data_IF_375567036239
#
_entry.id   IF_375567036239
#
_cell.length_a   1.000
_cell.length_b   1.000
_cell.length_c   1.000
_cell.angle_alpha   90.00
_cell.angle_beta   90.00
_cell.angle_gamma   90.00
#
_symmetry.space_group_name_H-M   'P 1'
#
loop_
_entity.id
_entity.type
_entity.pdbx_description
1 polymer ?
#
# COMPACT_ATOMS: atom_id res chain seq x y z
N UNK A 1 -9.13 10.67 -9.08
CA UNK A 1 -10.51 9.84 -9.40
C UNK A 1 -10.27 8.73 -8.18
N UNK A 2 -11.86 9.23 -7.45
CA UNK A 2 -11.84 8.16 -6.14
C UNK A 2 -12.45 6.98 -7.17
N UNK A 3 -11.53 6.09 -6.58
CA UNK A 3 -11.75 4.35 -6.75
C UNK A 3 -12.93 3.95 -6.52
N UNK A 4 -13.78 3.94 -6.78
CA UNK A 4 -15.48 3.24 -6.25
C UNK A 4 -15.47 2.23 -6.29
N UNK A 5 -14.36 0.98 -6.61
CA UNK A 5 -14.02 -0.46 -6.63
C UNK A 5 -12.79 -0.55 -5.41
N UNK A 6 -13.26 -1.49 -4.77
CA UNK A 6 -11.79 -2.46 -4.04
C UNK A 6 -10.65 -2.94 -5.23
N UNK A 7 -9.59 -2.61 -5.27
CA UNK A 7 -8.68 -3.04 -6.23
C UNK A 7 -7.40 -4.52 -6.11
N UNK A 8 -7.14 -4.88 -6.64
CA UNK A 8 -6.09 -5.90 -5.98
C UNK A 8 -4.57 -5.14 -5.75
N UNK A 9 -4.48 -4.19 -5.96
CA UNK A 9 -3.22 -3.69 -6.23
C UNK A 9 -2.09 -3.58 -4.63
N UNK A 10 -2.82 -3.62 -3.57
CA UNK A 10 -2.31 -4.18 -2.10
C UNK A 10 -1.68 -5.02 -2.32
N UNK A 11 -1.61 -6.38 -3.15
CA UNK A 11 -0.69 -7.07 -3.02
C UNK A 11 0.60 -7.14 -3.66
N UNK A 12 0.67 -5.64 -4.79
CA UNK A 12 1.98 -5.41 -5.27
C UNK A 12 3.23 -5.32 -3.99
N UNK A 13 2.59 -4.88 -2.81
CA UNK A 13 3.42 -4.44 -1.32
C UNK A 13 2.56 -3.86 -0.47
N UNK A 14 2.73 -4.35 0.78
CA UNK A 14 2.24 -3.89 2.19
C UNK A 14 3.54 -3.40 2.84
N UNK A 15 4.81 -4.97 3.06
CA UNK A 15 5.59 -4.09 4.28
C UNK A 15 7.29 -3.56 3.19
N UNK A 16 6.76 -2.46 2.32
CA UNK A 16 7.59 -1.95 1.68
C UNK A 16 8.71 -0.49 2.09
N UNK A 17 8.43 -0.89 3.38
CA UNK A 17 9.23 0.40 4.18
C UNK A 17 10.71 0.78 3.75
N UNK A 18 11.51 -0.36 3.17
CA UNK A 18 12.82 0.03 2.50
C UNK A 18 12.53 1.02 1.33
N UNK A 19 12.09 -0.32 0.55
CA UNK A 19 12.17 0.29 -0.99
C UNK A 19 11.42 1.61 -1.31
N UNK A 20 10.02 1.73 -0.35
CA UNK A 20 9.76 2.96 -0.05
C UNK A 20 10.83 4.74 -0.12
N UNK A 21 11.77 4.29 1.29
CA UNK A 21 12.28 4.76 2.02
C UNK A 21 14.08 4.83 0.48
N UNK A 22 14.29 4.38 -0.08
CA UNK A 22 15.24 4.26 -1.19
C UNK A 22 14.66 4.98 -2.36
N UNK A 23 13.14 5.05 -2.65
CA UNK A 23 12.67 5.30 -3.79
C UNK A 23 12.55 7.05 -3.42
N UNK A 24 12.10 7.40 -2.25
CA UNK A 24 12.35 8.68 -1.51
C UNK A 24 13.25 9.23 -2.26
N UNK A 25 14.21 8.78 -1.77
CA UNK A 25 15.85 9.51 -2.04
C UNK A 25 15.93 9.50 -3.39
N UNK A 26 15.77 8.66 -3.93
CA UNK A 26 15.86 8.85 -5.56
C UNK A 26 15.19 9.32 -6.21
N UNK A 27 13.90 9.69 -5.71
CA UNK A 27 12.79 10.75 -6.40
C UNK A 27 13.35 12.09 -6.50
N UNK A 28 12.54 13.00 -7.31
CA UNK A 28 13.06 14.41 -7.31
C UNK A 28 11.38 14.95 -8.14
N UNK A 29 11.05 16.27 -7.05
CA UNK A 29 9.88 16.82 -7.48
C UNK A 29 10.00 16.95 -9.02
N UNK A 30 9.11 17.13 -10.13
CA UNK A 30 8.77 16.84 -11.67
C UNK A 30 8.99 15.50 -12.03
N UNK A 31 9.88 14.75 -11.80
CA UNK A 31 9.76 13.42 -12.27
C UNK A 31 8.43 12.32 -12.25
N UNK A 32 8.78 12.16 -13.92
CA UNK A 32 7.53 10.94 -13.67
C UNK A 32 8.33 9.35 -13.34
N UNK A 33 7.04 8.99 -13.36
CA UNK A 33 7.59 7.17 -12.40
C UNK A 33 8.41 6.77 -13.69
N UNK A 34 8.57 7.23 -15.02
CA UNK A 34 9.13 6.43 -15.86
C UNK A 34 10.76 6.44 -15.71
N UNK A 35 11.13 8.17 -15.07
CA UNK A 35 12.47 8.68 -15.30
C UNK A 35 12.67 8.15 -13.64
N UNK A 36 11.45 7.85 -12.20
CA UNK A 36 11.64 7.65 -11.40
C UNK A 36 12.66 5.92 -11.52
N UNK A 37 11.54 4.99 -12.28
CA UNK A 37 12.22 3.72 -12.51
C UNK A 37 13.53 3.68 -13.54
N UNK A 38 13.47 4.53 -14.35
CA UNK A 38 15.18 4.39 -14.71
C UNK A 38 15.77 5.23 -13.73
N UNK A 39 15.99 5.85 -12.90
CA UNK A 39 17.24 6.11 -12.38
C UNK A 39 17.40 5.01 -11.10
N UNK A 40 16.09 4.60 -10.39
CA UNK A 40 16.39 3.40 -9.34
C UNK A 40 16.76 2.24 -10.07
N UNK A 41 16.68 2.08 -11.62
CA UNK A 41 17.43 1.14 -12.07
C UNK A 41 18.90 0.88 -12.43
N UNK A 42 19.05 2.40 -12.60
CA UNK A 42 20.52 2.77 -12.80
C UNK A 42 21.56 2.80 -11.63
N UNK A 43 20.80 3.37 -10.42
CA UNK A 43 21.27 3.50 -9.05
C UNK A 43 21.96 2.18 -8.92
N UNK A 44 21.43 1.23 -9.23
CA UNK A 44 21.95 -0.42 -8.45
C UNK A 44 21.43 -0.29 -7.36
N UNK A 45 20.59 0.28 -6.56
CA UNK A 45 20.64 0.37 -5.22
C UNK A 45 19.24 -0.78 -4.85
N UNK A 46 18.67 -1.10 -6.02
CA UNK A 46 17.22 -2.29 -6.46
C UNK A 46 17.92 -3.75 -6.77
N UNK A 47 19.14 -3.66 -6.83
CA UNK A 47 19.92 -5.20 -7.01
C UNK A 47 19.47 -5.97 -6.65
N UNK A 48 18.95 -6.02 -5.44
CA UNK A 48 18.09 -7.94 -4.76
C UNK A 48 16.52 -7.72 -5.58
N UNK A 49 16.34 -6.85 -6.14
CA UNK A 49 14.49 -7.26 -7.08
C UNK A 49 14.90 -7.18 -8.22
N UNK A 50 14.02 -8.05 -9.27
CA UNK A 50 13.99 -7.68 -10.00
C UNK A 50 13.58 -6.16 -11.08
N UNK A 51 14.05 -6.02 -12.07
CA UNK A 51 13.41 -5.14 -12.91
C UNK A 51 11.52 -4.85 -12.76
N UNK A 52 11.23 -5.86 -13.41
CA UNK A 52 9.65 -6.25 -14.03
C UNK A 52 9.03 -5.93 -11.84
N UNK A 53 9.64 -6.12 -11.19
CA UNK A 53 8.99 -5.90 -9.35
C UNK A 53 9.24 -4.65 -9.10
N UNK A 54 10.15 -3.95 -9.36
CA UNK A 54 10.83 -2.45 -9.08
C UNK A 54 9.83 -1.42 -9.63
N UNK A 55 9.49 -2.23 -10.82
CA UNK A 55 8.36 -1.42 -11.94
C UNK A 55 6.71 -1.75 -11.35
N UNK A 56 6.73 -2.33 -10.98
CA UNK A 56 5.42 -2.67 -10.01
C UNK A 56 5.47 -1.96 -8.47
N UNK A 57 6.42 -1.91 -8.02
CA UNK A 57 6.32 -1.49 -7.23
C UNK A 57 5.94 0.43 -7.05
N UNK A 58 7.05 0.71 -8.08
CA UNK A 58 6.43 2.09 -8.19
C UNK A 58 5.32 2.37 -9.17
N UNK A 59 4.86 1.53 -9.96
CA UNK A 59 3.35 1.85 -10.67
C UNK A 59 2.29 1.70 -9.41
N UNK A 60 2.45 0.55 -8.76
CA UNK A 60 0.95 0.16 -8.34
C UNK A 60 1.29 0.46 -6.54
N UNK A 61 2.21 0.76 -6.16
CA UNK A 61 2.56 1.63 -4.26
C UNK A 61 2.74 2.55 -4.28
N UNK A 62 4.33 3.01 -5.01
CA UNK A 62 4.40 4.11 -4.86
C UNK A 62 3.88 5.20 -5.27
N UNK A 63 3.83 5.40 -6.96
CA UNK A 63 3.20 7.05 -6.94
C UNK A 63 1.36 6.81 -6.68
N UNK A 64 0.39 5.80 -6.50
CA UNK A 64 -0.63 5.77 -5.77
C UNK A 64 -0.64 6.88 -4.60
N UNK A 65 0.40 6.25 -3.59
CA UNK A 65 0.65 6.32 -2.71
C UNK A 65 0.92 7.91 -2.26
N UNK A 66 2.19 8.27 -2.87
CA UNK A 66 2.80 9.10 -2.81
C UNK A 66 3.14 10.52 -4.01
N UNK A 67 2.61 10.22 -5.22
CA UNK A 67 2.26 11.00 -6.02
C UNK A 67 1.79 11.32 -6.92
N UNK A 68 0.61 10.90 -6.79
CA UNK A 68 -0.93 11.18 -7.16
C UNK A 68 -1.88 11.45 -6.12
N UNK A 69 -2.93 12.11 -6.10
CA UNK A 69 -2.70 12.86 -7.57
C UNK A 69 -1.79 14.36 -7.29
N UNK A 70 -1.28 14.42 -6.42
CA UNK A 70 -0.27 15.27 -6.37
C UNK A 70 1.00 15.04 -5.51
N UNK A 71 2.14 15.20 -5.77
CA UNK A 71 3.36 14.82 -5.62
C UNK A 71 3.91 15.61 -3.72
N UNK A 72 2.64 16.44 -3.13
CA UNK A 72 3.37 16.73 -2.14
C UNK A 72 3.63 15.64 -0.96
N UNK A 73 3.44 14.21 -0.89
CA UNK A 73 3.38 13.51 -0.08
C UNK A 73 5.26 13.06 0.06
N UNK A 74 4.84 13.28 -1.13
CA UNK A 74 6.32 12.48 -1.40
C UNK A 74 7.67 13.77 -1.10
N UNK A 75 7.26 14.66 -1.67
CA UNK A 75 8.07 15.72 -0.78
C UNK A 75 8.13 15.89 0.46
N UNK A 76 7.25 15.61 1.20
CA UNK A 76 7.22 15.79 2.85
C UNK A 76 7.82 14.65 3.32
N UNK A 77 7.67 13.63 2.66
CA UNK A 77 7.98 12.24 3.01
C UNK A 77 9.49 12.46 2.74
N UNK A 78 10.27 12.77 1.68
CA UNK A 78 11.54 13.09 0.94
C UNK A 78 12.57 13.91 2.27
N UNK A 79 11.87 14.80 2.90
CA UNK A 79 12.20 15.71 3.51
C UNK A 79 12.67 15.08 5.25
N UNK A 80 11.70 14.35 5.45
CA UNK A 80 11.22 13.79 6.84
C UNK A 80 12.19 12.54 6.86
N UNK A 81 12.73 11.59 5.60
CA UNK A 81 12.76 10.46 5.70
C UNK A 81 13.91 9.98 6.40
N UNK A 82 14.90 10.88 6.91
CA UNK A 82 15.91 10.50 7.86
C UNK A 82 15.93 11.24 8.93
N UNK A 83 15.09 12.36 9.50
CA UNK A 83 14.48 13.22 9.92
C UNK A 83 14.21 12.66 11.39
N UNK A 84 13.13 11.93 10.99
CA UNK A 84 12.65 11.39 12.23
C UNK A 84 12.47 9.50 12.29
N UNK A 85 12.12 9.19 13.66
CA UNK A 85 12.34 8.27 14.22
C UNK A 85 11.46 7.22 12.62
N UNK A 86 12.17 5.70 12.46
CA UNK A 86 11.11 4.70 12.00
C UNK A 86 9.95 4.03 12.57
N UNK A 87 9.77 4.10 13.82
CA UNK A 87 8.20 4.24 14.46
C UNK A 87 7.21 4.96 13.12
N UNK A 88 7.52 6.41 13.66
CA UNK A 88 6.68 7.59 13.15
C UNK A 88 6.67 7.46 11.17
N UNK A 89 7.83 6.87 10.52
CA UNK A 89 8.05 6.73 9.51
C UNK A 89 6.85 5.80 8.73
N UNK A 90 6.87 4.84 9.72
CA UNK A 90 5.88 3.40 9.28
C UNK A 90 4.35 4.14 9.60
N UNK A 91 3.96 4.79 10.60
CA UNK A 91 2.93 5.43 10.50
C UNK A 91 2.64 6.39 9.67
N UNK A 92 3.54 7.13 9.03
CA UNK A 92 2.71 7.83 8.07
C UNK A 92 2.69 6.88 6.53
N UNK A 93 3.81 6.10 6.53
CA UNK A 93 3.75 4.77 5.35
C UNK A 93 2.24 4.21 5.32
N UNK A 94 1.93 3.80 6.58
CA UNK A 94 0.70 2.95 6.89
C UNK A 94 -0.97 4.26 6.52
N UNK A 95 -0.88 5.46 7.00
CA UNK A 95 -1.95 6.30 6.76
C UNK A 95 -1.24 6.60 5.27
N UNK A 96 -0.60 7.08 4.44
CA UNK A 96 -0.70 6.83 2.83
C UNK A 96 -1.11 5.33 2.17
N UNK A 97 -0.68 4.79 2.40
CA UNK A 97 -1.02 3.08 1.81
C UNK A 97 -2.79 3.26 2.04
N UNK A 98 -3.37 3.30 3.69
CA UNK A 98 -4.60 3.92 3.94
C UNK A 98 -5.60 4.59 3.00
N UNK A 99 -5.09 5.63 2.36
CA UNK A 99 -5.26 6.28 1.59
C UNK A 99 -5.48 6.52 0.23
N UNK A 100 -4.48 6.04 0.09
CA UNK A 100 -4.24 4.96 -1.66
C UNK A 100 -5.15 3.75 -1.53
N UNK A 101 -5.07 3.07 -0.77
CA UNK A 101 -6.30 1.64 -0.76
C UNK A 101 -7.60 1.74 -0.47
N UNK A 102 -8.43 1.76 -1.24
CA UNK A 102 -9.69 1.74 -0.72
C UNK A 102 -10.05 0.65 0.48
N UNK A 103 -9.95 -0.52 -0.04
CA UNK A 103 -10.17 -2.01 0.80
C UNK A 103 -9.34 -1.80 1.97
N UNK A 104 -8.01 -1.24 2.03
CA UNK A 104 -7.03 -0.97 3.16
C UNK A 104 -8.31 -0.13 4.21
N UNK A 105 -8.62 1.04 3.64
CA UNK A 105 -9.04 2.21 4.49
C UNK A 105 -10.26 1.25 5.23
N UNK A 106 -10.88 0.86 3.77
CA UNK A 106 -12.33 -0.12 5.36
C UNK A 106 -12.18 -1.01 5.96
N UNK A 107 -11.28 -1.93 5.52
CA UNK A 107 -10.58 -3.08 6.32
C UNK A 107 -10.61 -2.33 7.91
N UNK A 108 -9.83 -1.23 7.71
CA UNK A 108 -8.99 -0.72 9.02
C UNK A 108 -10.40 0.07 9.59
N UNK A 109 -11.57 0.72 9.06
CA UNK A 109 -11.75 1.43 9.65
C UNK A 109 -13.51 0.60 10.10
N UNK A 110 -14.02 -0.33 9.28
CA UNK A 110 -15.31 -0.90 9.40
C UNK A 110 -14.62 -2.42 10.36
N UNK A 111 -13.50 -2.94 10.20
CA UNK A 111 -13.20 -4.07 10.71
C UNK A 111 -12.51 -4.20 11.65
N UNK A 112 -11.61 -4.08 11.70
CA UNK A 112 -9.90 -3.51 12.79
C UNK A 112 -10.85 -2.61 13.80
N UNK A 113 -10.95 -1.41 13.67
CA UNK A 113 -11.70 -0.41 14.74
C UNK A 113 -12.77 -0.86 15.76
N UNK A 114 -13.50 -1.51 15.13
CA UNK A 114 -14.68 -2.09 15.65
C UNK A 114 -14.37 -3.02 16.30
N UNK A 115 -13.71 -4.50 15.85
CA UNK A 115 -12.95 -5.14 16.91
C UNK A 115 -12.45 -4.97 17.94
N UNK A 116 -11.20 -3.56 17.61
CA UNK A 116 -10.46 -3.56 18.65
C UNK A 116 -11.39 -2.95 19.71
N UNK A 117 -12.35 -1.50 19.30
CA UNK A 117 -12.99 -0.90 20.17
C UNK A 117 -14.11 -2.12 21.00
N UNK A 118 -14.26 -3.46 20.66
CA UNK A 118 -15.10 -3.92 21.79
C UNK A 118 -14.19 -5.34 22.41
N UNK A 119 -12.47 -4.87 22.52
CA UNK A 119 -12.12 -5.11 23.27
C UNK A 119 -11.32 -6.24 22.87
N UNK A 120 -11.36 -6.92 21.31
CA UNK A 120 -10.49 -7.79 20.75
C UNK A 120 -9.21 -7.37 20.79
N UNK A 121 -8.25 -8.21 20.83
CA UNK A 121 -6.49 -7.69 20.87
C UNK A 121 -5.89 -8.30 19.43
N UNK A 122 -7.05 -8.66 18.77
CA UNK A 122 -6.13 -9.59 17.54
C UNK A 122 -7.66 -10.20 16.21
N UNK A 123 -7.13 -9.73 15.53
CA UNK A 123 -7.88 -10.28 13.76
C UNK A 123 -7.65 -11.51 13.88
N UNK A 124 -8.80 -12.74 13.52
CA UNK A 124 -8.63 -13.73 12.91
C UNK A 124 -8.38 -13.81 11.69
N UNK A 125 -7.65 -14.99 10.90
CA UNK A 125 -7.80 -15.41 9.16
C UNK A 125 -9.51 -15.48 9.07
N UNK A 126 -10.44 -15.94 9.58
CA UNK A 126 -11.43 -15.85 9.71
C UNK A 126 -12.18 -14.38 8.90
N UNK A 127 -11.94 -13.60 10.45
CA UNK A 127 -12.66 -12.14 10.16
C UNK A 127 -12.05 -11.41 8.55
N UNK A 128 -10.90 -11.50 8.53
CA UNK A 128 -10.16 -11.03 7.44
C UNK A 128 -10.89 -11.48 6.28
N UNK A 129 -10.70 -12.75 6.09
CA UNK A 129 -11.51 -13.25 4.87
C UNK A 129 -12.94 -13.28 4.74
N UNK A 130 -13.66 -13.55 5.62
CA UNK A 130 -15.47 -12.97 5.35
C UNK A 130 -15.33 -11.28 5.08
N UNK A 131 -14.25 -10.57 5.87
CA UNK A 131 -14.91 -9.32 5.04
C UNK A 131 -14.34 -8.73 3.63
N UNK A 132 -13.21 -9.69 2.88
CA UNK A 132 -13.08 -9.79 1.63
C UNK A 132 -14.32 -10.31 0.93
N UNK A 133 -14.67 -11.49 1.43
CA UNK A 133 -16.02 -12.18 0.65
C UNK A 133 -17.43 -11.64 0.75
N UNK A 134 -17.36 -10.83 1.73
CA UNK A 134 -18.44 -9.79 2.35
C UNK A 134 -18.66 -8.49 0.78
N UNK A 135 -17.64 -7.94 0.93
CA UNK A 135 -16.89 -7.33 -0.71
C UNK A 135 -16.65 -7.72 -1.68
N UNK A 136 -16.81 -8.90 -1.77
CA UNK A 136 -17.03 -9.29 -3.29
C UNK A 136 -18.37 -9.59 -3.76
N UNK A 137 -18.65 -10.11 -2.64
CA UNK A 137 -20.56 -10.29 -3.39
C UNK A 137 -21.27 -9.09 -3.30
N UNK A 138 -20.88 -8.00 -2.26
CA UNK A 138 -21.81 -6.89 -2.18
C UNK A 138 -21.28 -5.80 -3.33
N UNK A 139 -20.53 -6.57 -3.96
CA UNK A 139 -20.61 -5.13 -5.48
C UNK A 139 -19.77 -4.21 -5.00
N UNK A 140 -18.56 -4.50 -4.21
CA UNK A 140 -17.53 -3.68 -3.76
C UNK A 140 -16.16 -3.50 -4.99
N UNK A 141 -16.78 -5.11 -5.55
CA UNK A 141 -15.15 -5.40 -6.93
C UNK A 141 -15.98 -5.24 -7.68
N UNK A 142 -15.17 -5.01 -9.00
CA UNK A 142 -15.57 -4.46 -10.23
C UNK A 142 -16.07 -6.01 -10.92
N UNK A 143 -15.38 -7.21 -10.66
CA UNK A 143 -15.41 -8.38 -10.86
C UNK A 143 -15.83 -9.18 -9.82
N UNK A 144 -16.08 -10.55 -9.65
CA UNK A 144 -15.85 -11.51 -8.65
C UNK A 144 -14.78 -11.93 -8.65
N UNK A 145 -13.74 -11.74 -7.23
CA UNK A 145 -12.42 -12.32 -7.65
C UNK A 145 -12.67 -14.44 -6.79
N UNK A 146 -11.66 -14.25 -7.41
CA UNK A 146 -11.33 -15.97 -7.15
C UNK A 146 -10.51 -16.44 -6.00
N UNK A 147 -11.40 -17.54 -5.48
CA UNK A 147 -10.93 -17.94 -3.49
C UNK A 147 -8.94 -17.57 -3.77
N UNK A 148 -8.35 -17.85 -4.33
CA UNK A 148 -6.96 -17.49 -4.27
C UNK A 148 -6.74 -15.97 -4.36
N UNK A 149 -7.21 -15.52 -5.06
CA UNK A 149 -7.43 -13.70 -5.23
C UNK A 149 -7.98 -13.30 -3.40
N UNK A 150 -9.00 -13.49 -2.98
CA UNK A 150 -9.77 -13.46 -2.18
C UNK A 150 -8.91 -13.89 -0.40
N UNK A 151 -8.19 -15.09 -0.47
CA UNK A 151 -6.99 -15.72 0.60
C UNK A 151 -5.96 -14.70 0.39
N UNK A 152 -5.51 -14.51 -0.98
CA UNK A 152 -4.03 -13.66 -0.53
C UNK A 152 -4.21 -12.10 0.28
N UNK A 153 -5.41 -11.36 -0.44
CA UNK A 153 -5.87 -10.40 -0.35
C UNK A 153 -6.49 -10.65 1.31
N UNK A 154 -7.07 -11.52 2.10
CA UNK A 154 -7.41 -11.21 3.37
C UNK A 154 -6.05 -11.86 4.11
N UNK A 155 -4.59 -12.52 4.07
CA UNK A 155 -3.48 -12.57 4.42
C UNK A 155 -2.98 -11.50 4.34
N UNK A 156 -2.73 -10.70 3.37
CA UNK A 156 -2.02 -8.77 3.34
C UNK A 156 -2.61 -8.30 4.36
N UNK A 157 -4.29 -8.07 4.21
CA UNK A 157 -4.58 -7.26 5.41
C UNK A 157 -4.08 -7.43 6.69
N UNK A 158 -4.38 -8.84 7.46
CA UNK A 158 -4.16 -9.15 8.32
C UNK A 158 -2.74 -8.73 8.46
N UNK A 159 -1.31 -9.03 8.02
CA UNK A 159 -0.19 -8.42 7.82
C UNK A 159 0.29 -7.09 8.16
N UNK A 160 -0.21 -6.61 8.13
CA UNK A 160 -0.45 -4.90 8.40
C UNK A 160 -1.12 -4.15 9.55
N UNK A 161 -2.22 -5.38 10.42
CA UNK A 161 -2.49 -4.91 11.78
C UNK A 161 -1.86 -5.61 12.88
#
# INVERSE_FOLDING_TARGET
MEHTYYTTQLQAGLGLIEETQLLLSEWQFGMSTQELFQTALASGTFSNITARRLRNIIAECFAPRYLNPKPQPATWLRQLNYSINASSLKQLFFIYTARANLIFRDFITELYWERYAAGYTELSNEDSREFVLRATSGGKTKNLWSDTTIKRLSSYLLSIC
#
